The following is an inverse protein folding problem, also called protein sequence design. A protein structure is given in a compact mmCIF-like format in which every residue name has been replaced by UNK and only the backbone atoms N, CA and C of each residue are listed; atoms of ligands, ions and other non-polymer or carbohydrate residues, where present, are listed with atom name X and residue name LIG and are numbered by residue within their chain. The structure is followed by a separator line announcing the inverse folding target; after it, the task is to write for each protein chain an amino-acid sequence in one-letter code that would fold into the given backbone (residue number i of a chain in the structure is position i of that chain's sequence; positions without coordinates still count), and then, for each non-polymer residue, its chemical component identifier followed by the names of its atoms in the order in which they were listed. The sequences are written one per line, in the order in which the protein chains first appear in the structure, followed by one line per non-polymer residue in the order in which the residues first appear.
data_IF_945054568848
#
_entry.id   IF_945054568848
#
_cell.length_a   1.000
_cell.length_b   1.000
_cell.length_c   1.000
_cell.angle_alpha   90.00
_cell.angle_beta   90.00
_cell.angle_gamma   90.00
#
_symmetry.space_group_name_H-M   'P 1'
#
loop_
_entity.id
_entity.type
_entity.pdbx_description
1 polymer ?
#
# COMPACT_ATOMS: atom_id res chain seq x y z
N UNK A 1 -60.28 52.39 9.90
CA UNK A 1 -60.35 51.07 8.64
C UNK A 1 -60.16 50.31 9.75
N UNK A 2 -61.30 49.39 9.65
CA UNK A 2 -61.48 47.74 10.72
C UNK A 2 -60.94 46.94 9.70
N UNK A 3 -60.34 46.12 10.21
CA UNK A 3 -59.60 44.77 9.19
C UNK A 3 -60.88 43.69 9.49
N UNK A 4 -61.45 43.45 7.96
CA UNK A 4 -62.19 42.48 8.12
C UNK A 4 -61.38 41.04 8.42
N UNK A 5 -61.75 40.11 9.25
CA UNK A 5 -61.23 38.89 9.45
C UNK A 5 -61.99 38.39 8.64
N UNK A 6 -61.27 37.83 7.22
CA UNK A 6 -61.90 36.73 6.54
C UNK A 6 -62.33 35.70 7.06
N UNK A 7 -63.69 35.10 6.78
CA UNK A 7 -64.26 33.83 7.75
C UNK A 7 -63.17 32.81 7.20
N UNK A 8 -62.97 32.18 7.87
CA UNK A 8 -62.16 30.42 7.57
C UNK A 8 -62.71 30.04 7.09
N UNK A 9 -61.80 29.68 5.20
CA UNK A 9 -62.50 29.23 4.40
C UNK A 9 -63.02 27.35 4.90
N UNK A 10 -64.19 27.00 4.92
CA UNK A 10 -63.87 25.64 4.81
C UNK A 10 -63.77 24.72 4.81
N UNK A 11 -62.97 23.84 4.66
CA UNK A 11 -62.38 22.76 4.33
C UNK A 11 -63.34 22.09 3.21
N UNK A 12 -62.60 21.69 1.63
CA UNK A 12 -63.49 20.70 0.95
C UNK A 12 -63.96 19.68 1.61
N UNK A 13 -65.15 19.58 1.05
CA UNK A 13 -65.90 18.44 2.00
C UNK A 13 -65.58 16.78 1.63
N UNK A 14 -64.94 16.86 0.45
CA UNK A 14 -64.57 15.50 0.12
C UNK A 14 -62.94 15.61 1.34
N UNK A 15 -62.30 16.12 1.66
CA UNK A 15 -60.98 16.17 2.71
C UNK A 15 -61.68 15.71 3.77
N UNK A 16 -62.73 16.62 4.54
CA UNK A 16 -63.27 16.50 5.61
C UNK A 16 -63.96 14.86 5.50
N UNK A 17 -64.46 14.19 4.88
CA UNK A 17 -64.95 12.89 4.21
C UNK A 17 -63.86 11.77 4.56
N UNK A 18 -62.54 12.27 3.77
CA UNK A 18 -61.36 11.62 4.08
C UNK A 18 -60.75 11.42 5.52
N UNK A 19 -60.55 12.54 6.19
CA UNK A 19 -60.24 12.80 7.75
C UNK A 19 -60.83 11.82 8.12
N UNK A 20 -62.26 12.19 8.51
CA UNK A 20 -63.83 11.42 9.13
C UNK A 20 -62.99 9.72 9.32
N UNK A 21 -62.66 9.56 7.34
CA UNK A 21 -62.70 8.07 7.53
C UNK A 21 -61.53 7.53 8.43
N UNK A 22 -60.37 8.40 8.15
CA UNK A 22 -59.13 8.00 8.63
C UNK A 22 -59.32 7.77 10.14
N UNK A 23 -59.85 8.85 10.62
CA UNK A 23 -59.63 8.51 12.12
C UNK A 23 -60.91 7.80 12.84
N UNK A 24 -61.76 6.90 11.80
CA UNK A 24 -62.62 6.23 12.29
C UNK A 24 -61.96 4.96 12.38
N UNK A 25 -61.32 4.61 11.20
CA UNK A 25 -59.96 3.66 10.88
C UNK A 25 -59.48 3.60 12.48
N UNK A 26 -58.36 4.64 12.50
CA UNK A 26 -57.76 4.85 13.57
C UNK A 26 -58.05 4.29 15.10
N UNK A 27 -59.18 5.15 15.29
CA UNK A 27 -59.92 4.39 16.66
C UNK A 27 -60.30 2.75 16.53
N UNK A 28 -60.64 1.93 15.12
CA UNK A 28 -61.33 0.61 15.26
C UNK A 28 -59.84 -0.11 15.43
N UNK A 29 -58.93 0.30 15.00
CA UNK A 29 -57.13 -0.28 15.01
C UNK A 29 -56.82 0.04 16.81
N UNK A 30 -56.89 0.67 17.91
CA UNK A 30 -56.96 1.54 18.58
C UNK A 30 -57.52 0.72 19.71
N UNK A 31 -59.18 0.27 19.32
CA UNK A 31 -60.13 -0.40 20.20
C UNK A 31 -60.16 -2.05 20.05
N UNK A 32 -58.98 -2.57 19.21
CA UNK A 32 -58.31 -3.67 19.10
C UNK A 32 -57.53 -3.90 19.10
N UNK A 33 -56.02 -3.30 19.04
CA UNK A 33 -55.19 -3.59 19.71
C UNK A 33 -54.21 -2.77 20.36
N UNK A 34 -55.27 -1.56 20.90
CA UNK A 34 -54.35 -0.55 21.77
C UNK A 34 -54.76 -0.91 23.04
N UNK A 35 -55.11 -1.76 23.20
CA UNK A 35 -55.25 -2.52 24.58
C UNK A 35 -56.00 -1.60 25.66
N UNK A 36 -56.88 -0.68 25.22
CA UNK A 36 -57.63 0.41 26.28
C UNK A 36 -56.63 1.78 26.21
N UNK A 37 -55.76 1.73 26.17
CA UNK A 37 -55.21 3.18 25.99
C UNK A 37 -54.97 3.86 24.74
N UNK A 38 -55.11 5.33 24.90
CA UNK A 38 -54.68 6.12 23.95
C UNK A 38 -53.18 5.97 22.67
N UNK A 39 -53.30 6.09 21.63
CA UNK A 39 -52.25 6.15 20.76
C UNK A 39 -50.88 7.30 21.26
N UNK A 40 -50.36 6.78 21.61
CA UNK A 40 -48.99 7.84 21.94
C UNK A 40 -47.83 6.94 21.31
N UNK A 41 -47.24 7.58 20.05
CA UNK A 41 -46.03 6.97 19.12
C UNK A 41 -44.91 6.95 19.74
N UNK A 42 -44.49 7.18 20.88
CA UNK A 42 -43.37 7.29 21.57
C UNK A 42 -43.78 5.51 22.48
N UNK A 43 -44.51 5.61 22.82
CA UNK A 43 -44.93 4.14 23.38
C UNK A 43 -44.79 2.94 22.34
N UNK A 44 -45.33 2.95 21.54
CA UNK A 44 -45.79 1.78 21.08
C UNK A 44 -44.55 1.54 20.03
N UNK A 45 -43.99 2.73 19.34
CA UNK A 45 -42.48 2.41 19.15
C UNK A 45 -41.47 1.71 20.43
N UNK A 46 -41.59 1.78 21.35
CA UNK A 46 -40.65 1.31 22.46
C UNK A 46 -41.34 0.17 22.80
N UNK A 47 -42.40 0.10 22.72
CA UNK A 47 -43.41 -1.78 23.16
C UNK A 47 -42.84 -2.74 21.93
N UNK A 48 -43.20 -1.70 20.78
CA UNK A 48 -42.48 -2.96 19.53
C UNK A 48 -41.09 -3.21 19.32
N UNK A 49 -39.89 -2.09 19.97
CA UNK A 49 -38.56 -2.13 20.20
C UNK A 49 -38.29 -3.61 21.03
N UNK A 50 -39.12 -3.03 22.19
CA UNK A 50 -39.11 -4.39 23.14
C UNK A 50 -39.16 -5.90 22.61
N UNK A 51 -40.38 -6.28 22.34
CA UNK A 51 -41.14 -7.33 21.66
C UNK A 51 -40.29 -7.98 20.21
N UNK A 52 -39.30 -6.77 19.26
CA UNK A 52 -38.73 -7.34 18.77
C UNK A 52 -37.14 -8.07 19.17
N UNK A 53 -36.77 -7.05 19.89
CA UNK A 53 -35.67 -7.56 21.02
C UNK A 53 -35.79 -9.04 21.82
N UNK A 54 -36.94 -9.38 22.72
CA UNK A 54 -37.18 -10.22 23.09
C UNK A 54 -37.09 -11.11 22.60
N UNK A 55 -37.83 -11.20 20.61
CA UNK A 55 -37.68 -12.39 19.43
C UNK A 55 -36.43 -12.49 19.13
N UNK A 56 -35.67 -11.70 19.29
CA UNK A 56 -34.09 -12.08 18.80
C UNK A 56 -33.10 -12.76 20.33
N UNK A 57 -33.63 -12.82 21.09
CA UNK A 57 -33.39 -13.12 22.52
C UNK A 57 -34.06 -14.99 22.21
N UNK A 58 -35.28 -14.78 22.20
CA UNK A 58 -36.03 -16.38 21.82
C UNK A 58 -34.99 -17.09 20.52
N UNK A 59 -35.22 -16.47 19.50
CA UNK A 59 -34.22 -17.15 18.68
C UNK A 59 -33.33 -17.59 19.11
N UNK A 60 -31.98 -17.00 19.38
CA UNK A 60 -30.94 -17.28 20.00
C UNK A 60 -31.05 -18.66 20.77
N UNK A 61 -31.74 -18.30 21.70
CA UNK A 61 -32.26 -19.59 22.70
C UNK A 61 -32.87 -20.74 22.39
N UNK A 62 -33.59 -20.77 20.93
CA UNK A 62 -34.07 -21.86 19.79
C UNK A 62 -32.90 -22.42 19.20
N UNK A 63 -31.87 -21.35 18.70
CA UNK A 63 -30.92 -22.28 17.96
C UNK A 63 -30.21 -22.99 18.70
N UNK A 64 -29.96 -22.56 20.20
CA UNK A 64 -29.27 -23.16 21.12
C UNK A 64 -29.93 -24.72 21.27
N UNK A 65 -31.44 -25.20 21.24
CA UNK A 65 -32.23 -26.36 20.92
C UNK A 65 -31.77 -27.50 19.97
N UNK A 66 -32.37 -25.89 18.83
CA UNK A 66 -31.59 -26.58 17.42
C UNK A 66 -30.03 -27.65 17.48
N UNK A 67 -29.52 -26.93 17.92
CA UNK A 67 -28.15 -27.61 18.13
C UNK A 67 -27.80 -29.04 18.82
N UNK A 68 -28.43 -28.51 20.34
CA UNK A 68 -28.67 -29.87 20.84
C UNK A 68 -29.21 -31.19 20.19
N UNK A 69 -30.79 -30.91 19.14
CA UNK A 69 -31.07 -31.56 18.79
C UNK A 69 -30.58 -32.32 17.93
N UNK A 70 -29.59 -31.29 16.27
CA UNK A 70 -28.79 -31.97 15.90
C UNK A 70 -27.34 -33.05 16.00
N UNK A 71 -27.20 -32.66 17.12
CA UNK A 71 -25.88 -33.40 17.91
C UNK A 71 -26.52 -34.76 18.58
N UNK A 72 -28.14 -34.86 19.36
CA UNK A 72 -28.33 -36.06 19.69
C UNK A 72 -29.45 -36.96 18.71
N UNK A 73 -29.70 -36.42 17.37
CA UNK A 73 -30.49 -37.21 16.38
C UNK A 73 -30.19 -37.23 14.89
N UNK A 74 -30.15 -39.18 14.24
CA UNK A 74 -29.76 -38.76 13.10
C UNK A 74 -30.01 -37.92 12.12
N UNK A 75 -29.14 -37.22 10.84
CA UNK A 75 -29.52 -36.52 10.21
C UNK A 75 -31.02 -36.74 10.06
N UNK A 76 -31.52 -37.72 9.49
CA UNK A 76 -32.57 -37.90 8.36
C UNK A 76 -33.63 -37.07 9.41
N UNK A 77 -33.71 -37.78 10.80
CA UNK A 77 -34.71 -37.17 11.76
C UNK A 77 -34.94 -35.76 12.35
N UNK A 78 -33.70 -35.66 12.58
CA UNK A 78 -33.38 -34.22 12.98
C UNK A 78 -34.34 -33.33 11.84
N UNK A 79 -33.91 -33.75 10.61
CA UNK A 79 -34.67 -32.66 9.37
C UNK A 79 -36.07 -32.99 9.77
N UNK A 80 -36.45 -34.34 9.99
CA UNK A 80 -38.20 -34.46 10.10
C UNK A 80 -38.82 -33.87 11.36
N UNK A 81 -38.10 -33.58 12.23
CA UNK A 81 -38.37 -32.29 13.45
C UNK A 81 -38.34 -31.50 13.38
N UNK A 82 -37.17 -30.91 12.88
CA UNK A 82 -37.29 -29.57 12.25
C UNK A 82 -38.86 -28.92 11.28
N UNK A 83 -38.48 -29.90 10.34
CA UNK A 83 -39.87 -29.95 8.86
C UNK A 83 -40.89 -29.85 9.78
N UNK A 84 -41.57 -31.05 10.29
CA UNK A 84 -42.73 -31.22 10.36
C UNK A 84 -43.33 -31.23 11.49
N UNK A 85 -42.48 -31.08 12.63
CA UNK A 85 -42.75 -30.58 13.94
C UNK A 85 -42.73 -29.42 14.35
N UNK A 86 -41.26 -29.08 13.91
CA UNK A 86 -41.49 -27.51 14.33
C UNK A 86 -41.93 -26.19 13.35
N UNK A 87 -42.10 -27.01 11.72
CA UNK A 87 -42.46 -26.30 11.27
C UNK A 87 -41.32 -25.31 10.23
N UNK A 88 -40.14 -25.05 10.62
CA UNK A 88 -38.82 -24.58 10.20
C UNK A 88 -38.32 -24.99 8.61
N UNK A 89 -37.78 -24.22 7.99
CA UNK A 89 -37.38 -24.58 6.59
C UNK A 89 -35.73 -24.71 7.18
N UNK A 90 -35.02 -25.24 6.63
CA UNK A 90 -33.99 -25.67 6.70
C UNK A 90 -33.14 -25.00 6.75
N UNK A 91 -32.90 -23.73 5.76
CA UNK A 91 -32.09 -22.44 5.95
C UNK A 91 -32.37 -21.77 7.05
N UNK A 92 -33.17 -21.69 7.40
CA UNK A 92 -34.06 -20.39 8.74
C UNK A 92 -33.13 -21.22 10.10
N UNK A 93 -33.43 -22.64 10.06
CA UNK A 93 -32.96 -23.52 11.26
C UNK A 93 -31.24 -23.67 10.89
N UNK A 94 -30.52 -23.44 10.02
CA UNK A 94 -29.28 -23.29 10.04
C UNK A 94 -28.67 -21.98 10.62
N UNK A 95 -29.50 -21.02 10.15
CA UNK A 95 -29.12 -19.42 10.64
C UNK A 95 -29.16 -19.31 11.80
N UNK A 96 -30.54 -19.95 12.77
CA UNK A 96 -30.44 -19.75 13.98
C UNK A 96 -29.39 -20.33 14.95
N UNK A 97 -28.85 -21.57 14.46
CA UNK A 97 -28.13 -22.22 15.21
C UNK A 97 -26.57 -21.21 14.70
N UNK A 98 -26.74 -21.01 14.45
CA UNK A 98 -25.00 -20.24 13.24
C UNK A 98 -25.17 -19.20 14.17
N UNK A 99 -26.39 -18.18 14.50
CA UNK A 99 -25.96 -16.57 14.96
C UNK A 99 -25.99 -17.10 16.61
N UNK A 100 -26.52 -18.48 17.11
CA UNK A 100 -26.94 -19.11 18.42
C UNK A 100 -24.98 -19.39 19.07
N UNK A 101 -24.30 -19.76 17.54
CA UNK A 101 -23.07 -20.31 18.17
C UNK A 101 -21.95 -19.19 18.71
N UNK A 102 -22.35 -18.46 17.25
CA UNK A 102 -21.52 -16.79 17.08
C UNK A 102 -22.01 -16.20 18.76
N UNK A 103 -23.26 -15.39 18.59
CA UNK A 103 -23.37 -14.43 19.95
C UNK A 103 -23.60 -15.19 21.40
N UNK A 104 -23.20 -16.65 21.48
CA UNK A 104 -22.63 -17.40 22.61
C UNK A 104 -21.64 -17.64 22.75
N UNK A 105 -20.73 -17.67 21.60
CA UNK A 105 -19.47 -17.88 22.37
C UNK A 105 -18.52 -17.24 23.21
N UNK A 106 -17.61 -17.92 24.24
CA UNK A 106 -17.14 -17.38 25.54
C UNK A 106 -16.83 -15.74 25.13
N UNK A 107 -16.20 -15.09 23.78
CA UNK A 107 -16.03 -13.72 23.90
C UNK A 107 -17.30 -12.87 23.39
N UNK A 108 -18.40 -13.43 23.06
CA UNK A 108 -19.98 -12.86 22.57
C UNK A 108 -20.96 -12.70 23.47
N UNK A 109 -21.11 -14.14 24.22
CA UNK A 109 -21.55 -14.23 25.56
C UNK A 109 -22.04 -13.92 26.23
N UNK A 110 -21.36 -12.76 26.92
CA UNK A 110 -21.93 -11.44 27.76
C UNK A 110 -22.41 -10.21 27.26
N UNK A 111 -22.26 -10.16 26.09
CA UNK A 111 -22.96 -8.88 25.05
C UNK A 111 -23.62 -9.80 24.12
N UNK A 112 -24.42 -10.96 24.53
CA UNK A 112 -25.45 -11.19 23.54
C UNK A 112 -26.53 -10.59 23.40
N UNK A 113 -27.09 -10.15 24.73
CA UNK A 113 -28.12 -9.00 25.23
C UNK A 113 -28.29 -8.02 24.16
N UNK A 114 -26.60 -7.17 24.50
CA UNK A 114 -26.69 -5.90 24.14
C UNK A 114 -27.05 -5.86 22.26
N UNK A 115 -26.85 -7.33 21.76
CA UNK A 115 -27.06 -7.21 20.23
C UNK A 115 -29.25 -7.49 19.77
N UNK A 116 -29.42 -8.19 20.92
CA UNK A 116 -30.41 -8.63 21.29
C UNK A 116 -31.57 -7.31 21.00
N UNK A 117 -31.19 -6.57 21.58
CA UNK A 117 -31.74 -4.59 21.37
C UNK A 117 -31.80 -4.62 19.94
N UNK A 118 -30.85 -4.77 19.37
CA UNK A 118 -31.04 -4.96 17.84
C UNK A 118 -31.58 -5.08 16.85
N UNK A 119 -32.49 -6.44 17.58
CA UNK A 119 -33.27 -7.11 16.60
C UNK A 119 -32.89 -8.19 15.42
N UNK A 120 -33.66 -9.14 15.54
CA UNK A 120 -33.44 -10.64 14.81
C UNK A 120 -32.47 -9.93 13.31
N UNK A 121 -33.18 -8.98 12.93
CA UNK A 121 -32.66 -9.02 11.14
C UNK A 121 -31.34 -8.03 11.30
N UNK A 122 -31.10 -7.43 12.19
CA UNK A 122 -29.74 -6.38 12.43
C UNK A 122 -28.61 -7.81 12.51
N UNK A 123 -29.01 -8.40 13.86
CA UNK A 123 -27.89 -10.14 14.12
C UNK A 123 -27.88 -10.79 12.96
N UNK A 124 -28.52 -10.96 12.03
CA UNK A 124 -28.16 -11.74 10.84
C UNK A 124 -27.09 -10.71 9.90
N UNK A 125 -27.02 -9.91 9.61
CA UNK A 125 -26.25 -8.77 8.99
C UNK A 125 -25.08 -8.74 9.51
N UNK A 126 -25.04 -8.80 11.13
CA UNK A 126 -23.99 -8.74 11.97
C UNK A 126 -23.30 -9.94 12.27
N UNK A 127 -23.95 -10.87 11.94
CA UNK A 127 -23.15 -12.28 12.31
C UNK A 127 -22.01 -12.52 11.24
N UNK A 128 -22.34 -11.76 9.83
CA UNK A 128 -21.01 -12.18 9.27
C UNK A 128 -19.74 -11.21 9.05
N UNK A 129 -19.69 -10.31 10.28
CA UNK A 129 -18.07 -9.68 10.41
C UNK A 129 -17.72 -10.59 12.07
N UNK A 130 -16.28 -10.13 12.01
CA UNK A 130 -15.67 -11.22 12.86
C UNK A 130 -16.02 -10.63 14.46
N UNK A 131 -15.63 -12.10 15.23
CA UNK A 131 -15.84 -11.53 16.99
C UNK A 131 -15.50 -10.96 17.10
N UNK A 132 -14.02 -10.09 16.94
CA UNK A 132 -13.24 -9.12 17.79
C UNK A 132 -14.10 -8.21 17.27
N UNK A 133 -14.54 -7.72 15.83
CA UNK A 133 -15.30 -5.86 15.18
C UNK A 133 -16.64 -6.37 16.30
N UNK A 134 -17.27 -7.22 16.45
CA UNK A 134 -18.45 -7.60 17.33
C UNK A 134 -17.95 -7.25 18.98
N UNK A 135 -16.91 -8.10 19.34
CA UNK A 135 -17.09 -7.39 20.82
C UNK A 135 -16.59 -5.75 20.79
N UNK A 136 -15.82 -5.55 20.09
CA UNK A 136 -15.49 -4.10 19.63
C UNK A 136 -16.79 -3.24 20.12
N UNK A 137 -17.35 -3.56 19.23
CA UNK A 137 -18.89 -2.54 18.72
C UNK A 137 -19.56 -3.14 19.81
N UNK A 138 -19.73 -3.92 20.81
CA UNK A 138 -20.63 -3.82 22.20
C UNK A 138 -20.07 -3.49 22.97
N UNK A 139 -18.21 -3.03 23.25
CA UNK A 139 -17.61 -2.40 24.42
C UNK A 139 -17.72 -0.70 24.12
N UNK A 140 -18.61 -0.39 22.47
CA UNK A 140 -18.99 1.02 22.25
C UNK A 140 -17.91 1.63 21.54
N UNK A 141 -16.98 0.98 20.81
CA UNK A 141 -15.90 0.98 19.44
C UNK A 141 -17.33 0.86 18.01
N UNK A 142 -16.64 0.52 17.26
CA UNK A 142 -17.26 0.75 16.05
C UNK A 142 -17.63 -0.20 15.12
N UNK A 143 -18.02 -0.32 14.28
CA UNK A 143 -17.95 -1.33 13.16
C UNK A 143 -18.51 -0.60 11.58
N UNK A 144 -17.67 -1.20 10.64
CA UNK A 144 -17.94 -0.22 9.17
C UNK A 144 -17.71 1.29 9.82
N UNK A 145 -17.35 1.56 10.60
CA UNK A 145 -17.35 2.86 10.93
C UNK A 145 -18.49 3.57 11.81
N UNK A 146 -19.45 2.80 12.31
CA UNK A 146 -20.88 2.80 12.81
C UNK A 146 -20.80 2.36 14.21
N UNK A 147 -21.38 3.55 15.06
CA UNK A 147 -21.78 3.05 16.69
C UNK A 147 -22.82 2.13 16.61
N UNK A 148 -22.96 1.72 17.91
CA UNK A 148 -24.18 0.38 18.14
C UNK A 148 -25.56 0.93 17.99
N UNK A 149 -25.19 2.45 18.57
CA UNK A 149 -26.60 3.35 18.25
C UNK A 149 -26.75 3.64 17.27
N UNK A 150 -26.38 4.08 16.01
CA UNK A 150 -26.44 4.10 14.50
C UNK A 150 -26.65 3.36 14.01
N UNK A 151 -26.54 2.09 14.38
CA UNK A 151 -27.00 0.84 13.98
C UNK A 151 -28.30 0.27 14.13
N UNK A 152 -28.50 0.72 15.77
CA UNK A 152 -29.97 1.04 15.98
C UNK A 152 -30.48 2.07 15.57
N UNK A 153 -30.76 3.09 15.00
CA UNK A 153 -31.08 4.20 14.66
C UNK A 153 -31.55 3.94 13.45
N UNK A 154 -30.62 2.89 12.27
CA UNK A 154 -30.89 2.62 10.67
C UNK A 154 -31.51 1.51 10.27
N UNK A 155 -31.98 1.36 9.11
CA UNK A 155 -32.84 0.18 8.81
C UNK A 155 -31.90 -0.62 8.65
N UNK A 156 -32.47 -1.87 8.40
CA UNK A 156 -31.51 -3.19 7.83
C UNK A 156 -30.51 -3.15 6.57
N UNK A 157 -31.74 -2.22 5.73
CA UNK A 157 -31.03 -2.17 4.26
C UNK A 157 -29.62 -1.24 4.21
N UNK A 158 -29.87 -0.16 5.44
CA UNK A 158 -28.73 0.62 5.25
C UNK A 158 -27.32 0.13 5.66
N UNK A 159 -28.03 -0.69 6.93
CA UNK A 159 -26.61 -1.68 7.88
C UNK A 159 -25.93 -2.85 6.59
N UNK A 160 -26.64 -3.55 5.88
CA UNK A 160 -26.30 -4.29 5.47
C UNK A 160 -25.31 -3.29 3.79
N UNK A 161 -25.80 -2.14 3.10
CA UNK A 161 -25.65 -1.72 2.28
C UNK A 161 -23.74 -1.55 2.73
N UNK A 162 -23.85 -0.91 4.30
CA UNK A 162 -22.70 0.09 4.63
C UNK A 162 -21.66 -1.70 4.86
N UNK A 163 -22.24 -2.65 5.33
CA UNK A 163 -21.07 -3.39 5.78
C UNK A 163 -20.69 -4.34 4.25
N UNK A 164 -21.36 -3.78 3.04
CA UNK A 164 -20.76 -4.38 2.02
C UNK A 164 -19.76 -3.58 1.32
N UNK A 165 -20.18 -2.11 1.61
CA UNK A 165 -19.27 -0.93 1.15
C UNK A 165 -17.93 -0.82 1.49
N UNK A 166 -17.93 -1.04 2.93
CA UNK A 166 -16.67 -1.02 3.53
C UNK A 166 -15.95 -2.97 3.41
N UNK A 167 -16.88 -4.01 2.76
CA UNK A 167 -15.78 -4.67 2.49
C UNK A 167 -15.35 -4.47 1.18
N UNK A 168 -16.30 -4.48 0.41
CA UNK A 168 -15.78 -4.24 -1.25
C UNK A 168 -14.78 -3.15 -1.44
N UNK A 169 -14.27 -2.07 -0.14
CA UNK A 169 -13.58 -0.82 -0.77
C UNK A 169 -12.21 -1.98 0.23
N UNK A 170 -12.47 -2.58 1.30
CA UNK A 170 -11.40 -3.43 1.69
C UNK A 170 -10.41 -4.41 0.67
N UNK A 171 -11.39 -4.73 0.38
CA UNK A 171 -10.96 -6.05 -1.07
C UNK A 171 -10.42 -5.66 -2.28
N UNK A 172 -10.78 -3.91 -2.49
CA UNK A 172 -10.16 -3.69 -3.50
C UNK A 172 -8.55 -2.77 -2.89
N UNK A 173 -8.99 -2.15 -2.04
CA UNK A 173 -7.15 -1.63 -1.28
C UNK A 173 -6.35 -2.87 -0.94
N UNK A 174 -7.24 -4.08 -0.66
CA UNK A 174 -5.75 -5.53 -0.47
C UNK A 174 -5.62 -5.49 -2.32
N UNK A 175 -6.27 -5.78 -3.38
CA UNK A 175 -6.21 -6.21 -4.33
C UNK A 175 -4.81 -4.91 -4.86
N UNK A 176 -5.10 -3.45 -4.63
CA UNK A 176 -4.15 -2.43 -5.11
C UNK A 176 -3.05 -2.61 -4.91
N UNK A 177 -3.07 -3.05 -2.95
CA UNK A 177 -1.39 -3.26 -2.37
C UNK A 177 -0.99 -4.55 -3.00
N UNK A 178 -1.22 -5.67 -3.31
CA UNK A 178 -0.67 -6.86 -3.71
C UNK A 178 -0.41 -6.71 -5.65
N UNK A 179 -1.14 -5.93 -6.59
CA UNK A 179 -0.79 -5.45 -7.93
C UNK A 179 0.95 -4.61 -7.14
N UNK A 180 0.82 -3.50 -6.21
CA UNK A 180 1.75 -2.69 -5.95
C UNK A 180 2.79 -3.20 -5.51
N UNK A 181 2.21 -4.59 -4.85
CA UNK A 181 3.85 -5.09 -4.26
C UNK A 181 4.43 -6.14 -5.39
N UNK A 182 3.45 -6.58 -6.40
CA UNK A 182 3.86 -7.36 -7.31
C UNK A 182 4.75 -6.64 -8.46
N UNK A 183 4.60 -5.25 -8.66
CA UNK A 183 5.42 -4.53 -9.74
C UNK A 183 6.43 -3.88 -9.00
N UNK A 184 6.58 -3.28 -7.34
CA UNK A 184 7.67 -3.71 -7.23
C UNK A 184 8.77 -4.50 -7.54
N UNK A 185 8.16 -5.82 -7.13
CA UNK A 185 9.22 -7.31 -6.98
C UNK A 185 9.52 -7.15 -8.43
N UNK A 186 9.04 -6.57 -9.28
CA UNK A 186 9.18 -6.71 -10.93
C UNK A 186 10.42 -5.57 -10.93
N UNK A 187 10.08 -4.50 -10.67
CA UNK A 187 11.02 -3.63 -10.75
C UNK A 187 12.65 -3.98 -9.98
N UNK A 188 12.37 -4.52 -8.57
CA UNK A 188 13.33 -4.97 -8.25
C UNK A 188 14.00 -6.36 -8.84
N UNK A 189 13.70 -6.72 -9.45
CA UNK A 189 14.49 -8.23 -9.98
C UNK A 189 15.11 -7.74 -11.65
N UNK A 190 14.03 -6.29 -12.07
CA UNK A 190 14.67 -6.05 -13.37
C UNK A 190 15.90 -5.14 -12.60
N UNK A 191 15.81 -4.19 -11.74
CA UNK A 191 16.77 -3.65 -11.66
C UNK A 191 18.17 -4.24 -11.13
N UNK A 192 17.88 -5.69 -10.80
CA UNK A 192 19.19 -6.66 -10.19
C UNK A 192 19.94 -7.29 -11.55
N UNK A 193 18.87 -7.32 -12.35
CA UNK A 193 18.97 -8.49 -13.80
C UNK A 193 19.71 -7.03 -14.51
N UNK A 194 19.44 -5.69 -14.63
CA UNK A 194 20.13 -4.57 -15.70
C UNK A 194 21.55 -4.06 -14.76
N UNK A 195 21.72 -4.33 -13.33
CA UNK A 195 22.96 -3.95 -12.79
C UNK A 195 23.95 -5.14 -13.18
N UNK A 196 23.55 -6.07 -13.84
CA UNK A 196 24.54 -7.38 -14.13
C UNK A 196 24.91 -7.43 -15.70
N UNK A 197 23.79 -6.63 -16.25
CA UNK A 197 23.90 -7.18 -17.78
C UNK A 197 24.43 -6.30 -18.16
N UNK A 198 26.13 -6.78 -19.32
CA UNK A 198 26.69 -6.11 -20.10
C UNK A 198 26.37 -4.64 -21.09
N UNK A 199 26.16 -4.22 -20.56
CA UNK A 199 26.03 -2.76 -21.45
C UNK A 199 26.44 -2.75 -23.06
N UNK A 200 25.40 -2.52 -24.05
CA UNK A 200 25.55 -2.45 -25.21
C UNK A 200 26.32 -0.83 -25.96
N UNK A 201 27.44 -0.93 -26.69
CA UNK A 201 27.66 0.39 -27.34
C UNK A 201 27.88 1.48 -26.79
N UNK A 202 26.52 1.77 -26.99
CA UNK A 202 25.79 2.74 -26.82
C UNK A 202 25.62 3.38 -25.59
N UNK A 203 25.48 2.36 -24.32
CA UNK A 203 25.42 2.50 -23.48
C UNK A 203 26.81 2.24 -22.44
N UNK A 204 27.63 2.15 -23.33
CA UNK A 204 29.18 2.06 -22.69
C UNK A 204 29.71 3.81 -23.15
N UNK A 205 29.14 4.01 -24.07
CA UNK A 205 29.02 5.43 -24.66
C UNK A 205 28.76 6.32 -23.45
N UNK A 206 27.57 6.59 -23.47
CA UNK A 206 26.46 7.39 -22.37
C UNK A 206 27.13 7.57 -21.10
N UNK A 207 27.68 6.28 -20.70
CA UNK A 207 28.63 5.86 -19.24
C UNK A 207 29.83 6.44 -18.85
N UNK A 208 30.47 6.42 -20.11
CA UNK A 208 32.03 6.86 -20.84
C UNK A 208 31.45 8.54 -20.28
N UNK A 209 30.63 9.13 -21.27
CA UNK A 209 30.29 10.86 -20.73
C UNK A 209 29.74 11.24 -19.52
N UNK A 210 29.41 10.33 -19.09
CA UNK A 210 28.55 10.85 -17.50
C UNK A 210 29.88 10.30 -16.19
N UNK A 211 30.74 9.63 -16.66
CA UNK A 211 31.97 9.91 -16.19
C UNK A 211 33.00 11.07 -16.25
N UNK A 212 33.02 11.21 -17.36
CA UNK A 212 33.96 12.43 -18.00
C UNK A 212 33.33 13.60 -17.30
N UNK A 213 31.74 14.08 -17.46
CA UNK A 213 31.68 15.13 -16.74
C UNK A 213 31.98 14.98 -15.19
N UNK A 214 32.06 13.67 -14.32
CA UNK A 214 32.09 13.77 -12.88
C UNK A 214 33.93 14.08 -12.79
N UNK A 215 34.58 13.34 -13.69
CA UNK A 215 36.09 13.47 -13.88
C UNK A 215 36.27 15.24 -13.95
N UNK A 216 35.81 15.91 -14.77
CA UNK A 216 35.74 17.55 -15.31
C UNK A 216 35.41 18.19 -13.80
N UNK A 217 34.32 18.11 -12.98
CA UNK A 217 33.84 18.64 -11.97
C UNK A 217 34.62 18.57 -11.10
N UNK A 218 35.26 17.09 -10.57
CA UNK A 218 36.01 17.46 -9.36
C UNK A 218 37.88 17.61 -10.11
N UNK A 219 38.02 18.24 -11.54
CA UNK A 219 38.69 18.64 -11.31
C UNK A 219 38.89 20.03 -11.32
N UNK A 220 37.48 20.67 -11.59
CA UNK A 220 36.94 22.27 -11.63
C UNK A 220 37.31 22.55 -10.35
N UNK A 221 36.51 21.30 -9.23
CA UNK A 221 36.87 21.72 -7.47
C UNK A 221 38.59 21.64 -7.08
N UNK A 222 38.66 21.05 -7.65
CA UNK A 222 40.29 21.09 -6.94
C UNK A 222 41.25 22.18 -7.88
N UNK A 223 41.29 22.66 -8.83
CA UNK A 223 41.96 23.90 -9.25
C UNK A 223 41.16 25.08 -9.47
N UNK A 224 40.16 25.14 -9.00
CA UNK A 224 39.04 26.38 -8.33
C UNK A 224 39.33 26.59 -6.93
N UNK A 225 38.23 25.98 -6.22
CA UNK A 225 37.97 26.36 -5.07
C UNK A 225 39.06 25.73 -3.77
N UNK A 226 39.87 24.66 -3.88
CA UNK A 226 40.33 23.89 -3.16
C UNK A 226 41.52 24.82 -3.56
N UNK A 227 42.61 24.99 -4.59
CA UNK A 227 43.66 25.84 -4.94
C UNK A 227 43.56 27.50 -3.94
N UNK A 228 42.33 27.94 -4.66
CA UNK A 228 42.08 29.17 -3.87
C UNK A 228 42.24 29.12 -2.38
N UNK A 229 41.49 27.92 -1.66
CA UNK A 229 41.49 27.51 -0.30
C UNK A 229 43.01 27.87 0.47
N UNK A 230 43.95 26.90 -0.28
CA UNK A 230 45.35 26.92 -0.05
C UNK A 230 46.36 27.62 0.09
N UNK A 231 45.53 28.59 -1.30
CA UNK A 231 46.55 30.33 -1.27
C UNK A 231 46.47 31.13 -0.61
N UNK A 232 44.96 31.04 0.18
CA UNK A 232 44.27 31.95 1.36
C UNK A 232 44.84 31.54 2.23
N UNK A 233 45.02 30.27 2.97
CA UNK A 233 45.76 29.59 4.18
C UNK A 233 47.35 29.71 4.09
N UNK A 234 47.81 29.48 2.77
CA UNK A 234 49.55 29.77 2.56
C UNK A 234 49.91 31.45 2.98
N UNK A 235 48.84 32.29 2.71
CA UNK A 235 49.11 33.75 2.73
C UNK A 235 49.39 34.54 4.08
N UNK A 236 48.27 33.52 4.88
CA UNK A 236 48.64 33.57 6.19
C UNK A 236 49.16 33.00 7.21
N UNK A 237 50.21 32.22 6.92
CA UNK A 237 51.37 31.34 7.14
C UNK A 237 52.60 32.67 8.05
N UNK A 238 52.65 32.73 8.61
CA UNK A 238 54.04 33.62 9.77
C UNK A 238 54.93 32.90 10.47
N UNK A 239 55.91 33.34 10.64
CA UNK A 239 56.92 32.99 11.44
C UNK A 239 57.14 32.12 12.55
N UNK A 240 55.33 31.87 13.58
CA UNK A 240 55.47 31.47 14.61
C UNK A 240 54.45 29.85 14.12
N UNK A 241 53.88 30.31 12.84
CA UNK A 241 52.55 28.84 12.66
C UNK A 241 52.45 28.80 11.25
N UNK A 242 53.05 27.66 10.61
CA UNK A 242 53.13 27.48 9.36
C UNK A 242 51.96 26.40 9.08
N UNK A 243 51.26 26.58 8.08
CA UNK A 243 50.51 25.45 7.29
C UNK A 243 50.95 24.55 6.48
N UNK A 244 52.03 24.26 6.51
CA UNK A 244 52.74 23.76 5.86
C UNK A 244 52.34 21.74 5.64
N UNK A 245 52.28 21.56 6.56
CA UNK A 245 51.82 19.70 6.99
C UNK A 245 50.48 19.94 7.09
N UNK A 246 50.14 20.95 7.65
CA UNK A 246 48.41 20.35 7.20
C UNK A 246 47.83 20.93 5.75
N UNK A 247 48.49 21.30 5.04
CA UNK A 247 48.37 21.80 3.68
C UNK A 247 48.21 20.37 2.51
N UNK A 248 49.88 19.76 3.31
CA UNK A 248 50.63 18.60 2.86
C UNK A 248 49.90 17.62 2.99
N UNK A 249 49.23 17.20 4.17
CA UNK A 249 48.26 16.31 5.11
C UNK A 249 46.67 15.95 3.76
N UNK A 250 45.89 17.13 3.41
CA UNK A 250 45.17 17.73 2.62
C UNK A 250 45.47 16.80 1.36
N UNK A 251 46.68 17.03 0.76
CA UNK A 251 46.69 16.72 -0.57
C UNK A 251 47.42 14.96 -0.68
N UNK A 252 47.65 14.29 0.27
CA UNK A 252 48.03 13.02 0.93
C UNK A 252 46.59 12.66 1.14
N UNK A 253 45.68 13.40 1.27
CA UNK A 253 44.22 12.07 1.60
C UNK A 253 43.77 12.35 0.23
N UNK A 254 43.84 13.09 -0.80
CA UNK A 254 43.67 13.42 -2.05
C UNK A 254 44.01 12.15 -2.91
N UNK A 255 45.61 11.86 -2.96
CA UNK A 255 46.17 11.25 -3.58
C UNK A 255 46.10 9.89 -3.08
N UNK A 256 45.86 9.83 -2.01
CA UNK A 256 45.21 8.14 -1.28
C UNK A 256 43.86 7.40 -1.91
N UNK A 257 43.12 8.54 -1.54
CA UNK A 257 41.71 7.95 -2.48
C UNK A 257 41.81 7.81 -3.72
N UNK A 258 43.06 8.89 -4.81
CA UNK A 258 43.19 8.37 -5.91
C UNK A 258 43.58 7.14 -6.39
N UNK A 259 44.52 6.45 -5.62
CA UNK A 259 45.32 5.64 -5.12
C UNK A 259 44.94 3.94 -5.11
N UNK A 260 43.68 4.47 -4.31
CA UNK A 260 42.46 3.19 -3.53
C UNK A 260 41.87 3.23 -4.97
N UNK A 261 41.14 3.90 -5.86
CA UNK A 261 40.62 4.05 -7.00
C UNK A 261 41.49 3.39 -8.42
N UNK A 262 43.05 3.48 -8.38
CA UNK A 262 43.28 3.06 -9.11
C UNK A 262 43.97 1.68 -8.51
N UNK A 263 44.03 1.47 -7.40
CA UNK A 263 44.10 -0.10 -6.90
C UNK A 263 42.90 -1.06 -7.40
N UNK A 264 41.92 -0.20 -7.13
CA UNK A 264 40.48 -1.25 -7.17
C UNK A 264 39.93 -1.71 -8.25
N UNK A 265 40.75 -0.68 -9.44
CA UNK A 265 40.30 -0.80 -11.17
C UNK A 265 41.89 -1.31 -11.69
N UNK A 266 42.63 -1.57 -10.88
CA UNK A 266 43.91 -2.30 -11.83
C UNK A 266 44.50 -0.83 -12.66
N UNK A 267 44.63 0.20 -12.13
CA UNK A 267 44.78 1.21 -13.38
C UNK A 267 46.66 1.63 -13.22
N UNK A 268 47.04 2.02 -14.48
CA UNK A 268 48.42 2.25 -14.28
C UNK A 268 48.68 4.13 -13.75
N UNK A 269 50.24 4.28 -12.89
CA UNK A 269 50.35 5.56 -12.15
C UNK A 269 50.28 6.50 -13.07
N UNK A 270 50.89 5.91 -14.63
CA UNK A 270 51.15 7.11 -15.45
C UNK A 270 49.99 6.61 -16.66
N UNK A 271 49.75 6.51 -17.69
CA UNK A 271 49.09 6.40 -18.95
C UNK A 271 51.30 6.40 -19.43
N UNK A 272 50.99 5.19 -20.38
CA UNK A 272 51.94 5.55 -21.14
C UNK A 272 51.59 6.47 -22.38
N UNK A 273 52.27 7.40 -22.22
CA UNK A 273 52.01 8.24 -23.67
C UNK A 273 53.16 7.61 -24.13
N UNK A 274 52.93 6.55 -25.37
CA UNK A 274 53.38 6.85 -26.19
C UNK A 274 53.03 7.48 -27.42
N UNK A 275 53.18 9.18 -27.13
CA UNK A 275 53.32 9.70 -28.36
C UNK A 275 53.81 9.76 -29.06
N UNK A 276 54.24 8.89 -29.71
CA UNK A 276 55.12 8.50 -30.78
C UNK A 276 53.99 8.89 -31.96
N UNK A 277 53.60 10.33 -32.70
CA UNK A 277 52.82 10.65 -33.69
C UNK A 277 52.85 10.08 -34.99
N UNK A 278 51.73 9.31 -35.54
CA UNK A 278 51.42 8.35 -36.60
C UNK A 278 52.81 8.83 -38.04
N UNK A 279 53.11 10.26 -38.08
CA UNK A 279 54.33 11.30 -38.91
C UNK A 279 55.57 10.12 -38.39
N UNK A 280 55.90 10.05 -37.37
CA UNK A 280 57.19 9.70 -36.29
C UNK A 280 57.34 8.08 -37.02
N UNK A 281 55.97 7.48 -37.52
CA UNK A 281 56.10 6.17 -37.32
C UNK A 281 56.43 5.50 -38.96
N UNK A 282 56.09 6.78 -39.87
CA UNK A 282 55.98 6.85 -41.07
C UNK A 282 57.45 6.86 -42.18
N UNK A 283 58.07 8.20 -40.87
CA UNK A 283 59.94 8.31 -41.68
C UNK A 283 60.41 7.21 -41.72
N UNK A 284 60.23 6.01 -40.41
CA UNK A 284 61.23 5.21 -39.63
C UNK A 284 61.18 4.14 -40.19
N UNK A 285 59.84 3.94 -40.98
CA UNK A 285 59.88 2.82 -42.12
C UNK A 285 60.31 3.04 -43.50
N UNK A 286 60.15 5.00 -43.73
CA UNK A 286 60.78 5.04 -45.20
C UNK A 286 62.07 4.58 -45.09
N UNK A 287 63.52 5.63 -44.41
CA UNK A 287 64.70 5.51 -44.13
C UNK A 287 64.94 4.34 -44.23
N UNK A 288 64.61 3.07 -44.08
CA UNK A 288 65.23 1.74 -44.62
C UNK A 288 64.95 1.31 -45.81
N UNK A 289 64.19 1.62 -46.28
CA UNK A 289 63.60 1.28 -47.69
C UNK A 289 64.47 1.59 -49.27
N UNK A 290 65.08 2.82 -49.55
CA UNK A 290 65.72 3.44 -50.22
C UNK A 290 67.26 4.21 -49.95
N UNK A 291 67.56 3.50 -49.14
CA UNK A 291 69.64 4.35 -49.37
C UNK A 291 70.24 3.05 -49.87
N UNK A 292 70.14 3.46 -51.66
CA UNK A 292 70.95 3.17 -52.44
C UNK A 292 72.40 3.62 -52.12
N UNK A 293 73.33 3.20 -52.23
CA UNK A 293 74.91 3.76 -51.62
C UNK A 293 74.86 4.27 -53.60
N UNK A 294 75.09 5.78 -53.95
CA UNK A 294 75.61 5.87 -55.59
C UNK A 294 76.55 5.28 -55.46
N UNK A 295 76.93 4.63 -57.29
CA UNK A 295 77.04 3.94 -58.19
C UNK A 295 79.14 4.43 -57.82
N UNK A 296 79.36 5.38 -57.59
CA UNK A 296 80.82 5.96 -57.53
C UNK A 296 81.58 5.71 -55.96
N UNK A 297 80.53 5.35 -54.90
CA UNK A 297 81.11 4.69 -53.74
C UNK A 297 80.92 3.36 -53.46
N UNK A 298 80.48 2.79 -54.73
CA UNK A 298 81.05 1.00 -55.03
C UNK A 298 82.44 0.71 -55.11
N UNK A 299 83.48 1.02 -54.62
CA UNK A 299 84.61 0.13 -54.32
C UNK A 299 84.76 -1.04 -55.38
N UNK A 300 85.39 -0.91 -56.95
CA UNK A 300 85.88 -2.29 -57.43
C UNK A 300 87.50 -1.99 -56.76
N UNK A 301 87.46 -3.09 -56.07
CA UNK A 301 88.84 -3.36 -55.62
C UNK A 301 88.90 -4.83 -55.22
N UNK A 302 89.34 -5.58 -56.22
CA UNK A 302 89.89 -6.73 -56.56
C UNK A 302 90.90 -6.89 -55.50
N UNK A 303 91.37 -8.45 -54.61
CA UNK A 303 92.56 -8.83 -54.05
C UNK A 303 93.30 -8.88 -53.87
N UNK A 304 94.27 -8.73 -52.67
CA UNK A 304 95.17 -9.65 -52.48
C UNK A 304 95.68 -9.95 -50.71
N UNK A 305 95.84 -11.04 -50.87
CA UNK A 305 97.53 -11.40 -49.74
C UNK A 305 96.65 -11.39 -48.21
N UNK A 306 95.95 -12.45 -47.49
CA UNK A 306 97.46 -13.37 -47.04
C UNK A 306 98.12 -12.98 -45.45
N UNK A 307 97.53 -14.05 -44.57
CA UNK A 307 98.86 -14.28 -43.56
C UNK A 307 99.33 -13.47 -42.51
N UNK A 308 99.50 -13.83 -41.18
CA UNK A 308 99.56 -13.36 -40.41
C UNK A 308 99.62 -13.83 -38.64
N UNK A 309 99.88 -14.62 -38.48
CA UNK A 309 99.68 -15.62 -37.06
C UNK A 309 100.30 -14.14 -36.40
N UNK A 310 99.60 -14.39 -34.48
CA UNK A 310 99.80 -14.38 -33.41
C UNK A 310 98.80 -14.90 -32.84
#
# INVERSE_FOLDING_TARGET
MTAEITPEQPLAPDLMNNLNALAEHQQAIMDKYGEGLPYERERIVHEARFYMAQSAEAMLEAGKRLIILKENEPHGEFVNIVTSQLGLAERTTQIMMKASLKYLSPQLGGKAQTFAALGKAKLYELMLEDDEDLAELAEGGTIAGLTLDEVDRMSVRELKAKLRETRDSLEASRRLANEKDQKINELSENRLLNQHRPLGEEGIRQLREEIGLVGFDVKAILMGRFREGLEKLHSHSGDMTSHADYLAGLLNDIEFEINVLRNDFALPYHAVSEAVPDWVKADAEAEDADFQLPEHLRGTGQDSGEEGVL
#
